data_IF_482870428612
#
_entry.id   IF_482870428612
#
_cell.length_a   1.000
_cell.length_b   1.000
_cell.length_c   1.000
_cell.angle_alpha   90.00
_cell.angle_beta   90.00
_cell.angle_gamma   90.00
#
_symmetry.space_group_name_H-M   'P 1'
#
loop_
_entity.id
_entity.type
_entity.pdbx_description
1 polymer ?
#
# COMPACT_ATOMS: atom_id res chain seq x y z
N UNK A 1 17.34 -4.19 12.67
CA UNK A 1 17.21 -4.15 11.78
C UNK A 1 16.28 -3.23 11.09
N UNK A 2 15.10 -2.89 11.74
CA UNK A 2 14.33 -1.74 11.23
C UNK A 2 15.17 -0.31 12.26
N UNK A 3 15.81 -0.38 13.06
CA UNK A 3 16.50 0.71 14.10
C UNK A 3 17.96 1.20 12.92
N UNK A 4 18.23 0.53 11.69
CA UNK A 4 19.17 0.74 10.93
C UNK A 4 18.51 1.68 9.73
N UNK A 5 17.73 1.48 9.25
CA UNK A 5 16.86 1.85 8.03
C UNK A 5 16.65 3.31 7.99
N UNK A 6 17.01 3.97 7.01
CA UNK A 6 16.97 5.06 6.34
C UNK A 6 15.26 5.44 6.22
N UNK A 7 14.54 4.51 5.35
CA UNK A 7 13.19 4.47 4.87
C UNK A 7 12.66 2.92 5.25
N UNK A 8 11.32 3.05 5.82
CA UNK A 8 10.39 2.20 6.12
C UNK A 8 9.64 1.96 5.09
N UNK A 9 9.16 0.81 4.59
CA UNK A 9 7.63 0.42 3.62
C UNK A 9 7.06 -0.29 4.36
N UNK A 10 5.65 0.14 5.32
CA UNK A 10 4.84 -0.36 5.59
C UNK A 10 3.70 -1.17 4.41
N UNK A 11 3.64 -2.35 4.38
CA UNK A 11 3.10 -2.92 3.13
C UNK A 11 1.68 -3.85 4.18
N UNK A 12 0.59 -3.44 3.48
CA UNK A 12 -0.76 -3.35 4.13
C UNK A 12 -2.12 -4.12 2.77
N UNK A 13 -2.70 -4.40 3.36
CA UNK A 13 -3.84 -4.41 2.66
C UNK A 13 -5.35 -3.09 2.60
N UNK A 14 -6.01 -3.49 2.00
CA UNK A 14 -6.68 -2.32 1.96
C UNK A 14 -7.96 -2.48 3.23
N UNK A 15 -7.89 -3.70 3.66
CA UNK A 15 -8.84 -3.35 5.01
C UNK A 15 -8.48 -2.76 5.84
N UNK A 16 -9.69 -2.64 6.77
CA UNK A 16 -9.63 -1.53 7.74
C UNK A 16 -8.63 -2.20 8.97
N UNK A 17 -8.43 -3.94 9.54
CA UNK A 17 -7.63 -4.24 10.20
C UNK A 17 -6.10 -4.11 10.13
N UNK A 18 -5.66 -4.49 8.93
CA UNK A 18 -4.31 -3.93 8.18
C UNK A 18 -4.24 -2.38 8.55
N UNK A 19 -5.14 -1.51 8.09
CA UNK A 19 -4.84 0.27 8.42
C UNK A 19 -5.03 0.08 9.66
N UNK A 20 -5.64 0.22 10.61
CA UNK A 20 -5.06 0.01 12.25
C UNK A 20 -3.85 -0.69 12.85
N UNK A 21 -3.23 -1.86 12.17
CA UNK A 21 -1.85 -2.23 12.44
C UNK A 21 -0.60 -1.51 11.81
N UNK A 22 -1.20 -0.97 10.42
CA UNK A 22 -0.04 0.09 10.05
C UNK A 22 -0.18 1.25 10.63
N UNK A 23 -1.11 1.53 11.62
CA UNK A 23 -0.57 3.12 12.53
C UNK A 23 -0.08 2.66 13.99
N UNK A 24 -0.52 1.11 14.01
CA UNK A 24 0.80 0.59 15.37
C UNK A 24 2.12 0.78 15.15
N UNK A 25 2.35 0.10 13.45
CA UNK A 25 3.68 0.03 13.04
C UNK A 25 4.28 1.08 13.23
N UNK A 26 3.39 2.07 12.13
CA UNK A 26 3.78 3.86 12.47
C UNK A 26 4.53 3.92 13.73
N UNK A 27 3.71 3.51 14.94
CA UNK A 27 4.71 4.31 16.00
C UNK A 27 5.62 3.93 16.57
N UNK A 28 5.75 2.19 16.31
CA UNK A 28 6.83 1.36 16.97
C UNK A 28 8.56 2.05 15.82
N UNK A 29 8.10 2.62 14.45
CA UNK A 29 9.09 2.87 13.42
C UNK A 29 9.19 4.28 14.24
N UNK A 30 8.79 5.02 14.64
CA UNK A 30 8.58 6.73 15.14
C UNK A 30 9.39 6.54 16.48
N UNK A 31 9.11 5.69 16.98
CA UNK A 31 9.95 5.31 18.64
C UNK A 31 11.35 4.31 18.07
N UNK A 32 11.84 3.84 17.02
CA UNK A 32 13.01 3.65 16.91
C UNK A 32 13.67 4.79 15.96
N UNK A 33 13.06 5.78 15.82
CA UNK A 33 13.93 6.80 14.98
C UNK A 33 14.08 6.65 13.54
N UNK A 34 12.90 5.76 12.79
CA UNK A 34 12.74 5.79 11.24
C UNK A 34 12.74 7.11 11.07
N UNK A 35 13.08 7.60 9.61
CA UNK A 35 13.04 9.16 9.55
C UNK A 35 11.98 9.42 8.53
N UNK A 36 11.78 8.49 7.55
CA UNK A 36 11.19 8.01 6.32
C UNK A 36 10.42 6.89 6.32
N UNK A 37 8.71 6.97 6.84
CA UNK A 37 8.25 6.22 6.34
C UNK A 37 6.89 6.24 5.38
N UNK A 38 6.71 5.01 4.68
CA UNK A 38 5.68 5.44 3.32
C UNK A 38 4.77 4.32 3.56
N UNK A 39 3.56 4.37 3.00
CA UNK A 39 2.55 3.70 3.24
C UNK A 39 2.83 2.59 1.78
N UNK A 40 2.21 1.59 1.48
CA UNK A 40 2.06 1.38 -0.15
C UNK A 40 1.10 -0.14 0.54
N UNK A 41 -0.34 0.67 -0.10
CA UNK A 41 -1.50 -0.51 -0.27
C UNK A 41 -1.37 -1.92 -0.94
N UNK A 42 -1.82 -3.21 -0.92
CA UNK A 42 -1.09 -3.80 -1.28
C UNK A 42 -1.80 -4.57 -1.99
N UNK A 43 -2.28 -5.80 -2.89
CA UNK A 43 -3.34 -6.09 -3.21
C UNK A 43 -5.19 -5.52 -3.33
N UNK A 44 -4.57 -4.26 -3.83
CA UNK A 44 -6.03 -3.59 -4.22
C UNK A 44 -7.08 -3.83 -4.89
N UNK A 45 -8.14 -3.78 -4.62
CA UNK A 45 -9.39 -4.33 -5.51
C UNK A 45 -10.32 -3.26 -5.45
N UNK A 46 -10.50 -2.08 -6.59
CA UNK A 46 -10.97 -1.17 -6.89
C UNK A 46 -12.88 -1.63 -6.56
N UNK A 47 -13.19 -2.80 -6.87
CA UNK A 47 -14.29 -3.09 -6.80
C UNK A 47 -15.19 -3.07 -5.83
N UNK A 48 -13.86 -3.52 -4.94
CA UNK A 48 -14.44 -4.37 -3.09
C UNK A 48 -14.25 -2.86 -2.29
N UNK A 49 -13.53 -2.23 -2.97
CA UNK A 49 -13.30 -0.40 -2.44
C UNK A 49 -14.62 0.29 -2.09
N UNK A 50 -15.23 0.31 -3.74
CA UNK A 50 -16.09 1.18 -4.39
C UNK A 50 -17.43 0.42 -3.92
N UNK A 51 -17.47 -0.53 -3.91
CA UNK A 51 -18.72 -1.29 -3.23
C UNK A 51 -18.89 -1.15 -1.64
N UNK A 52 -17.63 -1.00 -1.09
CA UNK A 52 -17.98 -0.58 0.56
C UNK A 52 -18.82 0.91 0.42
N UNK A 53 -18.95 1.92 -0.19
CA UNK A 53 -19.17 3.16 0.06
C UNK A 53 -20.58 3.20 -0.40
N UNK A 54 -21.11 2.28 -1.24
CA UNK A 54 -22.45 2.63 -1.85
C UNK A 54 -23.46 2.42 -0.60
N UNK A 55 -23.54 2.17 0.55
CA UNK A 55 -24.82 1.33 1.12
C UNK A 55 -24.39 1.17 3.07
N UNK A 56 -23.15 1.97 3.39
CA UNK A 56 -23.07 2.04 4.90
C UNK A 56 -22.45 3.26 5.08
N UNK A 57 -23.22 4.42 5.40
CA UNK A 57 -22.93 5.72 6.01
C UNK A 57 -22.12 5.20 7.57
N UNK A 58 -22.27 4.11 7.97
CA UNK A 58 -22.38 4.35 9.43
C UNK A 58 -21.63 3.14 9.88
N UNK A 59 -20.84 2.46 9.18
CA UNK A 59 -19.84 1.17 9.23
C UNK A 59 -18.28 0.79 9.72
N UNK A 60 -17.87 2.05 10.54
CA UNK A 60 -16.47 2.38 10.28
C UNK A 60 -15.84 1.95 9.58
N UNK A 61 -16.16 1.66 8.24
CA UNK A 61 -15.09 1.28 7.04
C UNK A 61 -14.73 2.21 6.90
N UNK A 62 -13.52 1.96 5.70
CA UNK A 62 -12.83 2.40 4.95
C UNK A 62 -13.24 3.08 3.45
N UNK A 63 -13.53 4.52 3.18
CA UNK A 63 -14.68 4.89 2.34
C UNK A 63 -14.24 4.84 0.89
N UNK A 64 -12.64 5.65 1.31
CA UNK A 64 -11.74 5.84 0.18
C UNK A 64 -10.27 5.76 0.03
N UNK A 65 -9.25 6.34 -0.21
CA UNK A 65 -7.83 6.29 -0.01
C UNK A 65 -7.38 7.23 0.83
N UNK A 66 -8.24 8.46 0.92
CA UNK A 66 -7.88 9.55 2.11
C UNK A 66 -8.63 9.23 3.66
N UNK A 67 -9.01 8.08 3.80
CA UNK A 67 -9.43 7.37 5.07
C UNK A 67 -8.61 6.74 5.33
N UNK A 68 -7.93 5.74 4.45
CA UNK A 68 -6.63 4.94 4.48
C UNK A 68 -5.36 5.55 4.75
N UNK A 69 -5.08 6.82 4.46
CA UNK A 69 -4.23 7.53 4.85
C UNK A 69 -4.43 8.31 6.29
N UNK A 70 -5.72 9.05 6.49
CA UNK A 70 -5.87 9.44 7.79
C UNK A 70 -5.79 8.53 8.65
N UNK A 71 -6.35 7.02 8.53
CA UNK A 71 -6.23 6.54 9.68
C UNK A 71 -5.09 5.79 10.31
N UNK A 72 -4.57 5.51 9.08
CA UNK A 72 -2.83 4.65 9.12
C UNK A 72 -1.91 6.17 9.70
N UNK A 73 -2.13 7.17 9.59
CA UNK A 73 -1.38 8.26 9.48
C UNK A 73 0.30 7.94 9.07
N UNK A 74 0.34 7.41 8.30
CA UNK A 74 1.10 7.58 7.17
C UNK A 74 0.96 8.03 5.12
N UNK A 75 2.21 8.34 5.10
CA UNK A 75 1.67 8.85 3.55
C UNK A 75 2.13 7.72 2.30
N UNK A 76 1.34 7.71 2.06
CA UNK A 76 0.61 7.27 0.72
C UNK A 76 2.14 6.82 0.03
N UNK A 77 2.61 6.05 -0.63
CA UNK A 77 3.44 5.87 -1.88
C UNK A 77 3.49 5.14 -3.06
N UNK A 78 2.19 4.15 -2.80
CA UNK A 78 2.06 3.79 -3.79
C UNK A 78 0.82 2.52 -3.42
N UNK A 79 0.30 1.77 -4.55
CA UNK A 79 -0.84 1.31 -4.32
C UNK A 79 -0.51 0.43 -5.71
N UNK A 80 -0.51 -0.79 -5.19
CA UNK A 80 -0.39 -2.11 -6.01
C UNK A 80 -1.81 -2.93 -6.23
N UNK A 81 -2.02 -3.24 -7.54
CA UNK A 81 -3.87 -3.52 -7.66
C UNK A 81 -3.30 -5.27 -7.51
N UNK A 82 -4.51 -5.86 -7.28
CA UNK A 82 -4.66 -7.27 -7.21
C UNK A 82 -4.65 -7.85 -8.73
N UNK A 83 -3.22 -8.80 -8.84
CA UNK A 83 -2.66 -8.93 -10.22
C UNK A 83 -2.89 -10.94 -9.95
N UNK A 84 -4.12 -11.12 -10.87
CA UNK A 84 -3.52 -12.74 -10.76
C UNK A 84 -2.42 -13.69 -11.58
N UNK A 85 -1.80 -12.93 -12.13
CA UNK A 85 -1.05 -13.67 -13.34
C UNK A 85 0.53 -13.33 -12.60
N UNK A 86 0.71 -12.29 -11.79
CA UNK A 86 1.76 -12.09 -11.06
C UNK A 86 2.01 -12.88 -10.00
N UNK A 87 0.52 -12.95 -9.53
CA UNK A 87 0.40 -14.05 -8.40
C UNK A 87 0.95 -15.40 -8.39
N UNK A 88 0.57 -16.19 -10.14
CA UNK A 88 0.70 -17.03 -10.69
C UNK A 88 2.33 -17.30 -10.62
N UNK A 89 3.10 -15.90 -11.44
CA UNK A 89 4.24 -16.04 -11.26
C UNK A 89 5.20 -16.49 -10.54
N UNK A 90 4.80 -15.73 -9.53
CA UNK A 90 5.70 -16.12 -7.81
C UNK A 90 5.05 -17.59 -7.75
N UNK A 91 4.00 -17.73 -7.25
CA UNK A 91 3.43 -19.32 -7.14
C UNK A 91 4.19 -20.64 -8.11
N UNK A 92 5.16 -20.36 -9.19
CA UNK A 92 5.87 -21.05 -10.06
C UNK A 92 7.18 -20.45 -9.99
N UNK A 93 7.91 -19.51 -9.12
CA UNK A 93 8.58 -19.19 -9.09
C UNK A 93 9.75 -18.78 -10.07
N UNK A 94 8.55 -17.95 -11.26
CA UNK A 94 9.22 -17.26 -12.33
C UNK A 94 8.76 -15.61 -11.64
N UNK A 95 10.10 -15.02 -12.80
CA UNK A 95 9.60 -14.15 -12.64
C UNK A 95 8.53 -13.29 -13.52
N UNK A 96 7.57 -12.32 -13.07
CA UNK A 96 6.42 -11.77 -13.85
C UNK A 96 6.93 -10.83 -14.93
N UNK A 97 6.19 -10.93 -16.02
CA UNK A 97 6.50 -10.16 -16.83
C UNK A 97 6.12 -8.67 -16.55
N UNK A 98 6.73 -7.97 -17.25
CA UNK A 98 7.38 -6.21 -16.43
C UNK A 98 6.16 -5.66 -17.15
N UNK A 99 5.31 -5.79 -18.14
CA UNK A 99 3.90 -5.12 -18.67
C UNK A 99 2.71 -5.31 -17.57
N UNK A 100 2.70 -6.61 -16.75
CA UNK A 100 1.93 -6.61 -15.71
C UNK A 100 1.34 -5.19 -14.86
N UNK A 101 -0.37 -4.66 -14.61
CA UNK A 101 -0.34 -4.05 -13.57
C UNK A 101 0.32 -4.00 -12.22
N UNK A 102 0.43 -4.91 -11.38
CA UNK A 102 0.99 -4.88 -10.61
C UNK A 102 2.48 -4.73 -10.89
N UNK A 103 3.35 -5.06 -11.54
CA UNK A 103 4.91 -4.80 -11.43
C UNK A 103 4.76 -3.57 -12.29
N UNK A 104 3.84 -3.27 -13.28
CA UNK A 104 3.78 -1.50 -13.76
C UNK A 104 4.14 -0.49 -12.04
N UNK A 105 2.99 -1.30 -11.22
CA UNK A 105 2.58 -0.19 -10.08
C UNK A 105 4.47 -0.53 -9.26
N UNK A 106 4.83 -1.64 -8.87
CA UNK A 106 6.16 -1.39 -8.37
C UNK A 106 7.24 -0.61 -9.09
N UNK A 107 7.11 -0.61 -10.38
CA UNK A 107 8.06 0.06 -10.72
C UNK A 107 8.20 1.51 -10.55
N UNK A 108 6.47 2.12 -10.31
CA UNK A 108 6.54 3.31 -10.27
C UNK A 108 6.42 3.86 -8.38
N UNK A 109 6.28 2.86 -7.68
CA UNK A 109 6.20 2.95 -6.17
C UNK A 109 8.73 2.90 -6.23
N UNK A 110 9.27 2.51 -6.98
CA UNK A 110 10.46 2.56 -6.79
C UNK A 110 11.06 3.50 -7.61
N UNK A 111 10.33 4.25 -8.43
CA UNK A 111 10.82 5.61 -9.32
C UNK A 111 10.11 6.84 -8.04
N UNK A 112 9.60 6.77 -7.32
CA UNK A 112 8.67 7.53 -6.47
C UNK A 112 10.34 7.18 -5.10
N UNK A 113 10.39 6.53 -4.61
CA UNK A 113 11.66 5.91 -3.93
C UNK A 113 12.93 7.23 -4.06
N UNK A 114 13.58 6.56 -5.44
CA UNK A 114 14.13 7.95 -6.07
C UNK A 114 14.17 9.25 -6.13
N UNK A 115 12.76 9.57 -6.04
CA UNK A 115 12.76 11.17 -5.68
C UNK A 115 12.12 11.93 -7.34
N UNK A 116 12.05 10.56 -8.24
CA UNK A 116 10.98 10.92 -9.25
C UNK A 116 9.67 11.06 -9.58
N UNK A 117 8.48 12.26 -9.88
CA UNK A 117 7.76 12.50 -9.53
C UNK A 117 6.64 11.74 -10.34
N UNK A 118 6.08 10.52 -10.20
CA UNK A 118 4.89 10.17 -11.07
C UNK A 118 3.50 9.74 -10.64
N UNK A 119 2.56 9.93 -11.11
CA UNK A 119 1.03 10.33 -11.10
C UNK A 119 1.05 8.90 -10.58
N UNK A 120 0.27 8.80 -9.47
CA UNK A 120 -0.58 7.82 -8.12
C UNK A 120 -1.81 7.34 -9.13
N UNK A 121 -1.62 5.85 -10.05
CA UNK A 121 -2.69 5.80 -10.65
C UNK A 121 -3.46 4.38 -10.30
N UNK A 122 -4.87 4.10 -10.39
CA UNK A 122 -5.39 2.74 -10.12
C UNK A 122 -5.73 2.13 -10.97
#
# INVERSE_FOLDING_TARGET
>A
AAAAADCALIVCNSDPVCIRDASIVRRLLTELEVPQQRLVINRFNAEYFGSLSAGRENAGGLRDLDDVIDQSGVRLIGIVPEDRQMTAAFQRGCVPADDLPGMTALSRIAARMNGVSVPLSL
#
